data_IF_068065229521
#
_entry.id   IF_068065229521
#
_cell.length_a   1.000
_cell.length_b   1.000
_cell.length_c   1.000
_cell.angle_alpha   90.00
_cell.angle_beta   90.00
_cell.angle_gamma   90.00
#
_symmetry.space_group_name_H-M   'P 1'
#
loop_
_entity.id
_entity.type
_entity.pdbx_description
1 polymer ?
#
# COMPACT_ATOMS: atom_id res chain seq x y z
N UNK A 1 57.17 50.62 54.07
CA UNK A 1 58.91 51.09 53.52
C UNK A 1 58.13 50.86 52.15
N UNK A 2 58.13 50.94 50.85
CA UNK A 2 58.31 53.08 50.41
C UNK A 2 57.15 53.30 49.59
N UNK A 3 55.85 54.40 50.03
CA UNK A 3 56.47 55.60 49.19
C UNK A 3 56.56 55.86 47.77
N UNK A 4 55.55 56.21 47.15
CA UNK A 4 55.38 57.91 46.27
C UNK A 4 55.98 57.56 44.97
N UNK A 5 55.44 58.76 43.95
CA UNK A 5 54.68 58.79 43.17
C UNK A 5 54.96 58.85 41.57
N UNK A 6 54.16 59.29 40.87
CA UNK A 6 53.89 60.75 39.94
C UNK A 6 52.43 60.25 38.85
N UNK A 7 51.88 61.22 39.04
CA UNK A 7 50.41 61.42 38.34
C UNK A 7 51.37 62.27 36.98
N UNK A 8 51.28 61.93 35.38
CA UNK A 8 50.89 62.73 34.19
C UNK A 8 49.99 62.94 33.23
N UNK A 9 49.49 63.79 33.09
CA UNK A 9 48.09 63.91 32.28
C UNK A 9 48.51 64.67 30.85
N UNK A 10 47.35 64.51 29.92
CA UNK A 10 47.16 64.78 28.60
C UNK A 10 48.09 64.43 27.78
N UNK A 11 47.26 64.31 26.15
CA UNK A 11 45.90 64.68 26.04
C UNK A 11 45.66 63.76 24.86
N UNK A 12 44.28 64.46 24.41
CA UNK A 12 43.14 63.52 23.65
C UNK A 12 43.95 64.42 22.28
N UNK A 13 44.16 62.70 21.16
CA UNK A 13 44.09 62.80 19.84
C UNK A 13 42.72 62.09 19.93
N UNK A 14 41.56 62.99 19.25
CA UNK A 14 40.52 62.23 18.00
C UNK A 14 40.96 62.55 16.81
N UNK A 15 40.98 60.93 16.55
CA UNK A 15 41.52 60.17 14.94
C UNK A 15 39.94 59.41 14.79
N UNK A 16 39.10 60.55 14.41
CA UNK A 16 37.50 59.69 13.45
C UNK A 16 38.10 58.78 12.31
N UNK A 17 38.36 57.69 12.45
CA UNK A 17 38.71 56.81 11.24
C UNK A 17 37.94 56.90 10.51
N UNK A 18 36.94 57.64 9.56
CA UNK A 18 36.19 57.96 8.45
C UNK A 18 36.34 56.77 7.53
N UNK A 19 35.15 55.99 7.81
CA UNK A 19 35.14 54.66 6.85
C UNK A 19 34.87 55.60 5.02
N UNK A 20 36.06 55.03 4.55
CA UNK A 20 35.96 55.20 2.88
C UNK A 20 34.49 54.52 2.54
N UNK A 21 33.58 54.86 2.34
CA UNK A 21 32.60 54.44 1.77
C UNK A 21 32.87 54.06 0.02
N UNK A 22 33.18 53.37 0.14
CA UNK A 22 33.90 53.23 -1.83
C UNK A 22 32.43 52.60 -2.66
N UNK A 23 32.67 53.02 -3.51
CA UNK A 23 31.19 52.61 -4.48
C UNK A 23 30.69 51.19 -4.85
N UNK A 24 30.67 50.47 -3.96
CA UNK A 24 30.84 49.26 -4.69
C UNK A 24 29.29 48.41 -4.62
N UNK A 25 28.66 49.35 -4.56
CA UNK A 25 26.76 49.24 -4.65
C UNK A 25 26.46 48.45 -6.21
N UNK A 26 27.58 48.05 -6.63
CA UNK A 26 26.61 47.60 -7.83
C UNK A 26 27.37 45.96 -7.96
N UNK A 27 28.27 45.41 -7.66
CA UNK A 27 28.84 44.27 -7.26
C UNK A 27 27.69 43.18 -6.69
N UNK A 28 27.72 43.93 -5.67
CA UNK A 28 26.87 42.89 -4.12
C UNK A 28 25.71 42.49 -4.48
N UNK A 29 25.00 43.60 -5.44
CA UNK A 29 23.77 42.92 -5.80
C UNK A 29 23.59 41.72 -6.99
N UNK A 30 25.08 41.72 -7.67
CA UNK A 30 25.23 40.98 -8.87
C UNK A 30 25.15 39.49 -8.43
N UNK A 31 25.82 39.45 -7.37
CA UNK A 31 26.61 38.35 -6.44
C UNK A 31 25.31 37.85 -5.50
N UNK A 32 24.43 38.47 -5.10
CA UNK A 32 23.45 38.01 -4.18
C UNK A 32 22.35 37.63 -5.16
N UNK A 33 22.10 38.45 -6.71
CA UNK A 33 21.53 37.28 -6.96
C UNK A 33 22.06 35.93 -8.30
N UNK A 34 22.95 35.77 -8.34
CA UNK A 34 23.39 34.59 -8.50
C UNK A 34 23.32 33.42 -7.29
N UNK A 35 23.89 33.79 -6.17
CA UNK A 35 23.57 32.84 -4.96
C UNK A 35 22.32 32.86 -4.51
N UNK A 36 20.99 33.58 -5.09
CA UNK A 36 19.90 33.43 -5.28
C UNK A 36 19.17 32.49 -6.16
N UNK A 37 19.91 32.55 -7.24
CA UNK A 37 19.42 31.79 -8.55
C UNK A 37 19.67 30.16 -7.61
N UNK A 38 21.10 30.06 -7.59
CA UNK A 38 21.77 28.60 -7.31
C UNK A 38 21.05 28.50 -6.33
N UNK A 39 20.95 28.88 -5.34
CA UNK A 39 19.91 28.28 -3.79
C UNK A 39 18.34 27.87 -4.56
N UNK A 40 18.16 28.84 -4.96
CA UNK A 40 16.65 28.67 -5.87
C UNK A 40 16.80 27.04 -6.82
N UNK A 41 17.55 26.97 -7.67
CA UNK A 41 17.54 26.02 -8.45
C UNK A 41 17.64 24.39 -7.53
N UNK A 42 18.65 24.58 -6.09
CA UNK A 42 18.86 23.75 -4.96
C UNK A 42 17.59 22.95 -4.67
N UNK A 43 16.89 24.25 -4.56
CA UNK A 43 15.69 23.96 -3.56
C UNK A 43 14.75 23.68 -4.55
N UNK A 44 14.71 24.13 -5.86
CA UNK A 44 13.73 22.95 -6.81
C UNK A 44 14.29 21.53 -6.89
N UNK A 45 15.91 21.31 -7.07
CA UNK A 45 16.04 20.07 -7.21
C UNK A 45 15.55 19.31 -6.21
N UNK A 46 15.61 19.84 -4.82
CA UNK A 46 15.06 18.91 -3.84
C UNK A 46 14.02 19.01 -3.56
N UNK A 47 12.84 19.43 -3.88
CA UNK A 47 11.25 19.87 -4.39
C UNK A 47 10.98 18.53 -4.94
N UNK A 48 11.49 18.26 -6.18
CA UNK A 48 11.15 17.69 -7.47
C UNK A 48 11.90 16.07 -6.49
N UNK A 49 12.65 15.86 -6.08
CA UNK A 49 13.48 14.39 -5.96
C UNK A 49 12.45 14.25 -4.67
N UNK A 50 12.37 15.15 -3.34
CA UNK A 50 10.78 14.29 -2.54
C UNK A 50 9.48 14.46 -3.31
N UNK A 51 9.05 15.06 -3.95
CA UNK A 51 7.75 14.54 -4.74
C UNK A 51 8.12 13.44 -5.55
N UNK A 52 8.72 12.81 -5.87
CA UNK A 52 9.42 11.64 -6.58
C UNK A 52 9.27 10.51 -5.86
N UNK A 53 10.09 10.89 -4.68
CA UNK A 53 10.28 9.86 -3.72
C UNK A 53 8.74 9.55 -2.83
N UNK A 54 7.99 10.74 -2.53
CA UNK A 54 6.53 10.60 -2.13
C UNK A 54 5.63 9.90 -3.04
N UNK A 55 5.67 9.95 -4.08
CA UNK A 55 4.55 9.05 -5.11
C UNK A 55 5.04 7.45 -5.22
N UNK A 56 6.53 7.43 -5.54
CA UNK A 56 7.17 6.32 -5.31
C UNK A 56 6.65 5.41 -4.09
N UNK A 57 6.86 5.86 -2.74
CA UNK A 57 6.35 5.17 -1.39
C UNK A 57 4.94 5.10 -1.02
N UNK A 58 4.04 5.98 -2.03
CA UNK A 58 2.94 5.68 -2.15
C UNK A 58 2.16 4.27 -2.93
N UNK A 59 2.63 4.35 -3.93
CA UNK A 59 2.73 3.30 -4.64
C UNK A 59 3.15 2.10 -3.81
N UNK A 60 3.97 1.83 -3.35
CA UNK A 60 4.55 1.13 -2.49
C UNK A 60 3.50 0.43 -1.62
N UNK A 61 3.27 1.62 -0.64
CA UNK A 61 2.41 1.20 -0.11
C UNK A 61 1.25 0.73 -0.42
N UNK A 62 0.56 1.33 -0.97
CA UNK A 62 -0.94 0.66 -1.59
C UNK A 62 -0.41 -0.38 -2.50
N UNK A 63 0.56 -1.16 -3.03
CA UNK A 63 0.54 -2.26 -3.19
C UNK A 63 0.94 -3.20 -2.33
N UNK A 64 1.53 -3.29 -1.20
CA UNK A 64 1.57 -3.90 -0.30
C UNK A 64 0.14 -4.30 1.04
N UNK A 65 -0.65 -2.88 1.06
CA UNK A 65 -1.93 -3.04 1.33
C UNK A 65 -2.66 -3.69 0.63
N UNK A 66 -2.86 -3.67 -1.06
CA UNK A 66 -3.66 -4.62 -2.05
C UNK A 66 -2.66 -6.29 -1.50
N UNK A 67 -1.51 -6.57 -1.61
CA UNK A 67 -1.24 -7.90 -1.27
C UNK A 67 -1.63 -8.57 -0.06
N UNK A 68 -1.32 -8.00 0.93
CA UNK A 68 -1.88 -8.45 2.36
C UNK A 68 -3.56 -8.23 2.48
N UNK A 69 -4.19 -7.45 2.08
CA UNK A 69 -5.77 -8.30 1.76
C UNK A 69 -5.59 -9.26 0.87
N UNK A 70 -5.00 -9.71 -0.43
CA UNK A 70 -5.24 -10.64 -1.12
C UNK A 70 -5.23 -11.78 -0.48
N UNK A 71 -3.97 -11.91 0.63
CA UNK A 71 -3.69 -13.01 1.32
C UNK A 71 -4.22 -13.48 2.23
N UNK A 72 -5.03 -11.85 2.75
CA UNK A 72 -6.55 -12.46 4.08
C UNK A 72 -7.10 -12.93 2.95
N UNK A 73 -7.83 -12.67 1.89
CA UNK A 73 -9.22 -13.58 1.32
C UNK A 73 -8.67 -14.81 1.12
N UNK A 74 -7.17 -14.92 0.94
CA UNK A 74 -7.00 -16.31 0.15
C UNK A 74 -6.80 -17.36 1.54
N UNK A 75 -6.66 -16.58 2.57
CA UNK A 75 -6.51 -17.33 3.78
C UNK A 75 -7.66 -17.53 4.10
N UNK A 76 -8.81 -17.04 4.16
CA UNK A 76 -10.20 -17.24 4.44
C UNK A 76 -10.85 -18.23 3.68
N UNK A 77 -10.31 -18.00 2.65
CA UNK A 77 -11.19 -18.97 1.95
C UNK A 77 -10.69 -20.75 1.40
N UNK A 78 -8.91 -20.76 2.01
CA UNK A 78 -8.70 -21.97 2.52
C UNK A 78 -9.47 -22.47 3.12
N UNK A 79 -9.95 -21.90 4.40
CA UNK A 79 -10.70 -22.44 5.43
C UNK A 79 -12.19 -22.94 4.91
N UNK A 80 -12.85 -21.95 3.81
CA UNK A 80 -13.77 -22.76 3.26
C UNK A 80 -13.67 -24.05 2.57
N UNK A 81 -12.52 -23.99 1.54
CA UNK A 81 -12.05 -25.16 0.85
C UNK A 81 -12.02 -26.06 1.78
N UNK A 82 -10.98 -26.45 2.93
CA UNK A 82 -11.08 -27.43 3.33
C UNK A 82 -12.36 -28.05 4.33
N UNK A 83 -13.16 -26.59 5.09
CA UNK A 83 -14.62 -27.59 4.83
C UNK A 83 -15.43 -28.29 4.26
N UNK A 84 -15.63 -27.37 3.06
CA UNK A 84 -16.19 -28.50 2.12
C UNK A 84 -16.21 -29.66 1.88
N UNK A 85 -14.78 -29.48 1.75
CA UNK A 85 -13.38 -31.45 1.27
C UNK A 85 -14.15 -31.84 2.89
N UNK A 86 -14.32 -31.88 3.82
CA UNK A 86 -14.53 -32.45 5.08
C UNK A 86 -16.50 -32.55 5.10
N UNK A 87 -17.34 -31.85 3.56
CA UNK A 87 -18.59 -31.96 3.28
C UNK A 87 -19.15 -31.25 4.43
N UNK A 88 -18.36 -30.42 5.36
CA UNK A 88 -18.99 -29.39 6.30
C UNK A 88 -19.01 -27.96 5.80
N UNK A 89 -20.25 -27.18 6.28
CA UNK A 89 -19.77 -25.92 5.87
C UNK A 89 -19.34 -25.18 6.63
N UNK A 90 -18.60 -23.60 6.45
CA UNK A 90 -18.11 -23.13 7.16
C UNK A 90 -18.93 -21.77 7.77
N UNK A 91 -18.69 -21.70 8.95
CA UNK A 91 -19.78 -20.71 9.74
C UNK A 91 -19.32 -20.03 10.53
N UNK A 92 -18.18 -19.56 10.68
CA UNK A 92 -17.57 -18.62 11.51
C UNK A 92 -17.92 -16.90 10.60
N UNK A 93 -17.17 -16.21 11.92
CA UNK A 93 -17.65 -14.60 11.49
C UNK A 93 -19.23 -14.26 10.69
N UNK A 94 -19.98 -15.03 11.35
CA UNK A 94 -21.41 -15.08 11.25
C UNK A 94 -21.92 -15.78 9.61
N UNK A 95 -20.70 -16.35 8.89
CA UNK A 95 -21.19 -16.58 7.42
C UNK A 95 -21.71 -17.29 7.28
N UNK A 96 -22.83 -17.73 6.38
CA UNK A 96 -23.57 -19.21 6.10
C UNK A 96 -23.34 -19.47 4.74
N UNK A 97 -23.70 -21.13 3.82
CA UNK A 97 -24.01 -20.99 2.78
C UNK A 97 -22.81 -20.60 2.11
N UNK A 98 -21.47 -21.06 2.41
CA UNK A 98 -20.14 -20.32 1.55
C UNK A 98 -19.67 -21.64 0.75
N UNK A 99 -20.27 -22.62 0.98
CA UNK A 99 -20.33 -23.95 0.43
C UNK A 99 -20.83 -24.06 -0.90
N UNK A 100 -22.23 -22.94 -1.42
CA UNK A 100 -22.84 -22.72 -2.43
C UNK A 100 -22.51 -21.80 -3.17
N UNK A 101 -21.48 -21.10 -2.91
CA UNK A 101 -20.55 -19.93 -3.51
C UNK A 101 -19.67 -21.17 -4.60
N UNK A 102 -19.07 -22.10 -4.35
CA UNK A 102 -17.93 -23.14 -4.55
C UNK A 102 -18.16 -23.33 -6.11
N UNK A 103 -17.62 -23.04 -7.05
CA UNK A 103 -17.77 -23.07 -8.57
C UNK A 103 -17.35 -24.51 -8.79
N UNK A 104 -18.68 -25.40 -9.23
CA UNK A 104 -18.36 -27.00 -9.42
C UNK A 104 -18.30 -27.75 -10.84
N UNK A 105 -17.94 -26.79 -11.58
CA UNK A 105 -17.08 -26.54 -12.66
C UNK A 105 -16.02 -27.11 -12.87
N UNK A 106 -15.14 -28.17 -13.07
CA UNK A 106 -14.09 -28.71 -12.49
C UNK A 106 -13.18 -28.55 -13.80
N UNK A 107 -11.76 -27.80 -13.64
CA UNK A 107 -10.82 -27.39 -14.41
C UNK A 107 -9.44 -28.20 -14.40
N UNK A 108 -8.78 -28.45 -15.83
CA UNK A 108 -8.10 -29.38 -15.76
C UNK A 108 -6.25 -29.33 -15.09
N UNK A 109 -6.25 -27.81 -14.98
CA UNK A 109 -5.17 -26.87 -14.31
C UNK A 109 -5.30 -25.30 -14.04
N UNK A 110 -4.62 -24.97 -13.34
CA UNK A 110 -4.72 -23.37 -12.88
C UNK A 110 -4.36 -22.60 -14.36
N UNK A 111 -4.10 -23.12 -14.92
CA UNK A 111 -4.29 -22.42 -16.29
C UNK A 111 -4.95 -22.50 -17.38
N UNK A 112 -6.10 -23.33 -16.95
CA UNK A 112 -7.23 -23.60 -17.93
C UNK A 112 -7.84 -22.44 -18.31
N UNK A 113 -8.17 -22.36 -19.40
CA UNK A 113 -8.88 -21.34 -20.06
C UNK A 113 -10.30 -21.01 -19.64
N UNK A 114 -10.90 -22.12 -19.49
CA UNK A 114 -12.18 -22.19 -18.99
C UNK A 114 -11.83 -21.45 -17.34
N UNK A 115 -10.86 -21.22 -16.91
CA UNK A 115 -10.67 -20.83 -14.89
C UNK A 115 -11.68 -19.59 -14.78
N UNK A 116 -12.66 -19.62 -14.09
CA UNK A 116 -13.40 -18.78 -13.65
C UNK A 116 -12.77 -17.27 -13.31
N UNK A 117 -11.48 -17.34 -12.48
CA UNK A 117 -10.67 -16.78 -12.40
C UNK A 117 -10.84 -15.22 -13.33
N UNK A 118 -10.71 -15.94 -14.18
CA UNK A 118 -9.86 -14.81 -15.61
C UNK A 118 -11.33 -14.55 -16.11
N UNK A 119 -12.83 -14.94 -15.83
CA UNK A 119 -13.78 -14.12 -16.19
C UNK A 119 -13.97 -12.71 -15.36
N UNK A 120 -14.09 -11.62 -15.76
CA UNK A 120 -14.60 -10.20 -14.47
C UNK A 120 -15.98 -10.32 -14.27
N UNK A 121 -16.66 -11.11 -14.76
CA UNK A 121 -18.41 -10.89 -14.03
C UNK A 121 -18.22 -12.09 -13.36
N UNK A 122 -17.07 -13.10 -13.19
CA UNK A 122 -17.60 -14.58 -11.89
C UNK A 122 -16.41 -13.61 -10.92
N UNK A 123 -16.09 -12.41 -10.70
CA UNK A 123 -15.54 -11.46 -9.33
C UNK A 123 -16.89 -10.55 -9.09
N UNK A 124 -18.22 -11.20 -9.52
CA UNK A 124 -19.26 -10.54 -9.12
C UNK A 124 -20.34 -11.10 -9.16
N UNK A 125 -21.63 -11.28 -8.24
CA UNK A 125 -22.77 -12.02 -8.39
C UNK A 125 -22.49 -13.45 -7.58
N UNK A 126 -23.15 -14.42 -7.47
CA UNK A 126 -23.42 -15.81 -6.80
C UNK A 126 -21.96 -16.39 -5.78
N UNK A 127 -20.98 -16.66 -7.08
CA UNK A 127 -19.79 -17.36 -7.10
C UNK A 127 -18.53 -16.83 -6.19
N UNK A 128 -18.61 -15.46 -6.13
CA UNK A 128 -17.52 -14.48 -5.51
C UNK A 128 -18.07 -14.48 -4.04
N UNK A 129 -16.88 -14.95 -3.05
CA UNK A 129 -17.18 -14.91 -1.87
C UNK A 129 -16.20 -13.41 -1.61
N UNK A 130 -17.43 -12.23 -0.50
CA UNK A 130 -16.49 -11.73 -0.38
C UNK A 130 -16.04 -11.33 1.05
N UNK A 131 -15.06 -10.89 1.45
CA UNK A 131 -15.33 -11.38 3.43
C UNK A 131 -15.96 -10.48 3.86
N UNK A 132 -16.13 -11.02 4.80
CA UNK A 132 -17.26 -10.54 5.76
C UNK A 132 -16.10 -9.24 6.97
N UNK A 133 -16.67 -8.44 6.99
CA UNK A 133 -15.96 -7.33 7.63
C UNK A 133 -15.05 -7.62 9.10
N UNK A 134 -15.89 -8.10 9.54
CA UNK A 134 -15.45 -8.65 11.48
C UNK A 134 -13.83 -9.46 10.95
N UNK A 135 -13.59 -10.55 9.69
CA UNK A 135 -12.30 -10.90 9.35
C UNK A 135 -11.49 -10.03 9.43
N UNK A 136 -11.30 -9.27 8.84
CA UNK A 136 -10.21 -8.13 7.95
C UNK A 136 -10.13 -6.74 9.11
N UNK A 137 -11.54 -6.53 9.22
CA UNK A 137 -11.13 -5.29 10.39
C UNK A 137 -11.33 -5.34 11.79
N UNK A 138 -10.16 -6.17 12.28
CA UNK A 138 -10.43 -6.45 13.87
C UNK A 138 -10.08 -5.42 14.65
N UNK A 139 -11.51 -5.13 15.49
CA UNK A 139 -11.58 -3.99 16.50
C UNK A 139 -11.12 -4.86 17.05
N UNK A 140 -10.14 -3.91 18.39
CA UNK A 140 -9.26 -4.48 19.38
C UNK A 140 -10.19 -4.41 20.75
N UNK A 141 -10.88 -3.89 20.66
CA UNK A 141 -12.37 -4.01 21.81
C UNK A 141 -13.10 -2.66 21.65
N UNK A 142 -14.53 -2.46 21.69
CA UNK A 142 -15.42 -1.93 21.78
C UNK A 142 -15.86 -1.27 20.18
N UNK A 143 -15.57 0.12 19.79
CA UNK A 143 -16.20 0.89 18.28
C UNK A 143 -15.01 1.29 17.95
N UNK A 144 -13.89 1.22 18.46
CA UNK A 144 -12.71 1.94 18.18
C UNK A 144 -11.77 1.14 17.08
N UNK A 145 -11.26 1.75 16.26
CA UNK A 145 -10.18 0.79 15.16
C UNK A 145 -9.46 1.52 14.73
N UNK A 146 -8.07 0.64 15.97
CA UNK A 146 -6.89 1.53 15.67
C UNK A 146 -5.67 1.47 14.34
N UNK A 147 -6.92 1.04 13.09
CA UNK A 147 -6.31 0.92 11.90
C UNK A 147 -7.30 1.61 10.40
N UNK A 148 -6.45 2.10 9.26
CA UNK A 148 -7.61 2.23 8.74
C UNK A 148 -7.56 1.30 7.96
N UNK A 149 -9.21 1.62 7.41
CA UNK A 149 -10.14 0.23 7.18
C UNK A 149 -10.32 0.07 5.73
N UNK A 150 -10.25 -1.16 5.13
CA UNK A 150 -10.39 -1.26 3.31
C UNK A 150 -11.59 -0.64 3.24
N UNK A 151 -11.57 0.24 2.58
CA UNK A 151 -12.22 0.63 1.69
C UNK A 151 -13.29 -0.06 0.54
N UNK A 152 -12.96 -1.17 0.37
CA UNK A 152 -13.69 -2.64 -0.28
C UNK A 152 -12.37 -4.00 -0.16
N UNK A 153 -14.04 -5.12 0.24
CA UNK A 153 -13.59 -5.77 1.01
C UNK A 153 -12.98 -6.70 -0.04
N UNK A 154 -11.86 -7.64 0.97
CA UNK A 154 -11.03 -8.27 -0.37
C UNK A 154 -12.12 -9.73 -0.75
N UNK A 155 -11.60 -9.99 -1.77
CA UNK A 155 -13.11 -11.15 -2.51
C UNK A 155 -11.51 -12.38 -2.92
N UNK A 156 -12.86 -13.87 -2.93
CA UNK A 156 -11.99 -14.76 -3.51
C UNK A 156 -13.16 -15.79 -4.57
N UNK A 157 -12.64 -16.45 -5.21
CA UNK A 157 -12.96 -17.55 -5.96
C UNK A 157 -12.37 -18.80 -5.37
N UNK A 158 -13.76 -19.64 -5.53
CA UNK A 158 -13.00 -21.56 -5.03
C UNK A 158 -13.67 -21.90 -6.19
N UNK A 159 -12.88 -23.01 -7.33
CA UNK A 159 -13.02 -23.95 -8.22
C UNK A 159 -12.58 -24.72 -8.02
N UNK A 160 -13.59 -26.28 -8.61
CA UNK A 160 -12.98 -27.48 -8.29
C UNK A 160 -11.72 -27.40 -9.20
N UNK A 161 -10.87 -28.13 -9.15
CA UNK A 161 -9.54 -28.66 -9.99
C UNK A 161 -9.69 -30.17 -9.68
N UNK A 162 -9.07 -30.93 -10.72
CA UNK A 162 -9.07 -32.03 -10.85
C UNK A 162 -7.59 -32.80 -12.07
N UNK A 163 -6.64 -33.03 -11.55
CA UNK A 163 -5.51 -32.92 -12.59
C UNK A 163 -5.71 -34.10 -13.71
N UNK A 164 -4.92 -34.13 -14.76
CA UNK A 164 -4.80 -34.87 -16.27
C UNK A 164 -3.93 -35.94 -15.66
N UNK A 165 -3.10 -36.26 -14.63
CA UNK A 165 -2.38 -37.18 -14.06
C UNK A 165 -2.75 -38.48 -13.84
N UNK A 166 -2.09 -39.64 -13.47
CA UNK A 166 -2.45 -40.29 -12.51
C UNK A 166 -1.70 -41.03 -11.79
N UNK A 167 -2.05 -41.01 -10.69
CA UNK A 167 -3.27 -40.83 -9.87
C UNK A 167 -3.65 -39.75 -10.12
N UNK A 168 -5.20 -38.98 -10.42
CA UNK A 168 -5.83 -38.11 -10.26
C UNK A 168 -5.92 -37.08 -9.25
N UNK A 169 -4.96 -36.16 -9.14
CA UNK A 169 -5.19 -35.05 -7.83
C UNK A 169 -6.37 -34.10 -7.84
N UNK A 170 -7.36 -34.19 -6.87
CA UNK A 170 -8.86 -33.48 -6.54
C UNK A 170 -8.25 -32.64 -5.83
N UNK A 171 -9.08 -31.31 -6.15
CA UNK A 171 -8.59 -30.09 -4.96
C UNK A 171 -9.55 -28.97 -5.38
N UNK A 172 -9.26 -27.50 -5.01
CA UNK A 172 -9.43 -26.57 -5.53
C UNK A 172 -8.74 -25.64 -6.28
N UNK A 173 -8.77 -24.85 -6.71
CA UNK A 173 -8.40 -23.53 -7.18
C UNK A 173 -8.82 -22.61 -6.48
N UNK A 174 -7.80 -21.92 -5.60
CA UNK A 174 -8.36 -20.56 -5.09
C UNK A 174 -7.66 -19.51 -5.79
N UNK A 175 -8.25 -18.30 -6.00
CA UNK A 175 -8.04 -17.23 -6.34
C UNK A 175 -8.35 -15.89 -5.81
N UNK A 176 -7.71 -15.22 -4.99
CA UNK A 176 -8.08 -14.32 -4.31
C UNK A 176 -7.65 -13.10 -4.80
N UNK A 177 -8.26 -11.86 -4.56
CA UNK A 177 -7.97 -10.32 -4.64
C UNK A 177 -8.04 -9.67 -3.60
N UNK A 178 -6.99 -8.38 -3.32
CA UNK A 178 -7.03 -7.37 -2.28
C UNK A 178 -7.16 -6.25 -3.13
N UNK A 179 -7.64 -5.75 -2.47
CA UNK A 179 -7.60 -3.73 -3.18
C UNK A 179 -7.20 -3.00 -1.82
N UNK A 180 -6.03 -1.86 -2.32
CA UNK A 180 -5.94 -0.88 -1.82
C UNK A 180 -7.31 0.19 -1.53
N UNK A 181 -6.62 2.00 -0.65
CA UNK A 181 -8.03 2.52 -0.52
C UNK A 181 -7.96 3.34 -1.76
N UNK A 182 -6.87 3.49 -2.59
CA UNK A 182 -6.85 4.57 -3.55
C UNK A 182 -7.81 3.83 -4.52
N UNK A 183 -8.16 1.99 -4.33
CA UNK A 183 -8.81 1.20 -5.57
C UNK A 183 -9.96 1.83 -6.28
N UNK A 184 -10.62 1.57 -6.79
CA UNK A 184 -12.07 1.63 -7.56
C UNK A 184 -12.31 0.46 -8.39
N UNK A 185 -13.24 -0.08 -7.54
CA UNK A 185 -13.68 -1.45 -8.35
C UNK A 185 -15.10 -1.66 -8.67
N UNK A 186 -15.60 -1.93 -9.82
CA UNK A 186 -17.18 -2.25 -10.66
C UNK A 186 -17.55 -3.06 -10.12
N UNK A 187 -18.50 -2.93 -9.26
CA UNK A 187 -19.37 -4.35 -9.02
C UNK A 187 -20.62 -4.70 -9.84
N UNK A 188 -20.58 -3.82 -10.95
CA UNK A 188 -20.96 -4.57 -11.79
C UNK A 188 -21.07 -5.43 -13.35
N UNK A 189 -19.14 -5.15 -13.44
CA UNK A 189 -18.76 -5.49 -14.32
C UNK A 189 -17.12 -6.66 -14.15
N UNK A 190 -17.19 -6.26 -12.13
CA UNK A 190 -16.38 -7.41 -11.86
C UNK A 190 -14.55 -6.72 -12.25
N UNK A 191 -14.84 -5.72 -12.83
CA UNK A 191 -13.47 -4.85 -13.19
C UNK A 191 -12.73 -4.10 -11.88
N UNK A 192 -11.75 -3.69 -11.62
CA UNK A 192 -11.21 -2.77 -11.35
C UNK A 192 -10.55 -1.13 -12.46
N UNK A 193 -11.00 -0.51 -12.45
CA UNK A 193 -10.89 0.75 -13.20
C UNK A 193 -9.25 1.49 -12.55
N UNK A 194 -8.98 1.22 -11.37
CA UNK A 194 -8.06 2.49 -10.92
C UNK A 194 -7.09 1.89 -9.41
N UNK A 195 -6.50 3.12 -9.33
CA UNK A 195 -5.63 2.43 -8.21
C UNK A 195 -5.03 0.75 -8.20
N UNK A 196 -4.53 0.50 -6.55
CA UNK A 196 -3.61 -0.90 -6.88
C UNK A 196 -4.54 -1.48 -6.37
N UNK A 197 -4.45 -3.25 -6.74
CA UNK A 197 -4.83 -4.30 -6.60
C UNK A 197 -3.95 -5.62 -7.04
N UNK A 198 -4.29 -6.69 -6.17
CA UNK A 198 -2.77 -7.62 -5.69
C UNK A 198 -4.02 -9.08 -6.30
N UNK A 199 -3.69 -10.12 -7.07
CA UNK A 199 -3.72 -11.19 -6.77
C UNK A 199 -3.01 -12.25 -6.60
N UNK A 200 -4.04 -13.63 -5.38
CA UNK A 200 -3.19 -14.23 -5.51
C UNK A 200 -3.86 -15.78 -5.28
N UNK A 201 -3.10 -16.94 -5.67
CA UNK A 201 -3.76 -17.78 -6.13
C UNK A 201 -3.17 -18.89 -5.16
N UNK A 202 -4.02 -19.98 -4.96
CA UNK A 202 -3.45 -21.03 -4.28
C UNK A 202 -3.98 -22.16 -4.70
N UNK A 203 -3.34 -23.30 -4.77
CA UNK A 203 -4.13 -24.71 -5.61
C UNK A 203 -4.07 -25.77 -3.72
N UNK A 204 -5.28 -25.86 -3.43
CA UNK A 204 -5.33 -27.35 -2.01
C UNK A 204 -5.40 -28.34 -3.06
N UNK A 205 -4.56 -29.26 -3.05
CA UNK A 205 -5.36 -30.35 -3.25
C UNK A 205 -5.53 -31.77 -2.02
N UNK A 206 -6.16 -32.59 -2.31
CA UNK A 206 -6.65 -33.36 -1.27
C UNK A 206 -5.55 -34.90 -1.35
N UNK A 207 -4.94 -35.52 -0.33
CA UNK A 207 -4.42 -36.65 -0.83
C UNK A 207 -5.12 -37.84 -0.66
N UNK A 208 -5.50 -38.42 -1.28
CA UNK A 208 -6.34 -39.75 -1.41
C UNK A 208 -5.99 -40.94 -0.61
#
# INVERSE_FOLDING_TARGET
>A
MSTTPSIHRCPHILLGRTPVVRRERGAVLVITLILIVIMSLLGTFAIRNATQSERSINGIRSTEVAREAAETALRFCEQVAIFDGDGKDYTEYSTTGLRGKIITTTIGSEFDLAAEWRKSASWTGNNVISLPSDYYNKKPSGTDVDSAQLDIAPRCLIQKIESTSTPKLTGYLITARGFANNAKFDSSTGKSTRGSESWMQSVLSRSS
#
